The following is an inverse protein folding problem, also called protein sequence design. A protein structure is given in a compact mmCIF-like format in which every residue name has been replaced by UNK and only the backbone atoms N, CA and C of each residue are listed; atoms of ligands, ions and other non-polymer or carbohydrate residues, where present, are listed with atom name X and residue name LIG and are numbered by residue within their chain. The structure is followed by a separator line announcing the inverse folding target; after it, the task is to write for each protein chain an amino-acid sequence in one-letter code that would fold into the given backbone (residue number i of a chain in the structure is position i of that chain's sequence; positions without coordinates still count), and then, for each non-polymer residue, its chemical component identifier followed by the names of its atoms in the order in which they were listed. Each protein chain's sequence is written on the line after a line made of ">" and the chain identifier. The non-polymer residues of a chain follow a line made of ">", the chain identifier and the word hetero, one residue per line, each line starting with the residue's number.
data_IF_583213693482
#
_entry.id   IF_583213693482
#
_cell.length_a   1.000
_cell.length_b   1.000
_cell.length_c   1.000
_cell.angle_alpha   90.00
_cell.angle_beta   90.00
_cell.angle_gamma   90.00
#
_symmetry.space_group_name_H-M   'P 1'
#
loop_
_entity.id
_entity.type
_entity.pdbx_description
1 polymer ?
#
# COMPACT_ATOMS: atom_id res chain seq x y z
N UNK A 1 19.59 -24.23 -17.45
CA UNK A 1 18.86 -24.14 -16.18
C UNK A 1 19.88 -22.07 -16.13
N UNK A 2 19.13 -20.90 -16.13
CA UNK A 2 20.19 -19.70 -16.42
C UNK A 2 19.27 -19.29 -14.20
N UNK A 3 20.95 -18.83 -13.52
CA UNK A 3 20.56 -18.77 -11.95
C UNK A 3 20.44 -17.64 -12.18
N UNK A 4 19.96 -17.05 -10.58
CA UNK A 4 19.60 -15.65 -10.14
C UNK A 4 20.78 -15.22 -10.58
N UNK A 5 21.01 -13.90 -10.90
CA UNK A 5 22.22 -12.89 -10.50
C UNK A 5 21.86 -11.51 -10.97
N UNK A 6 22.92 -11.21 -10.08
CA UNK A 6 22.96 -9.53 -10.45
C UNK A 6 23.84 -8.66 -11.78
N UNK A 7 23.69 -8.48 -11.82
CA UNK A 7 24.17 -7.70 -13.24
C UNK A 7 24.14 -6.11 -12.74
N UNK A 8 25.49 -5.53 -13.10
CA UNK A 8 26.06 -4.26 -13.34
C UNK A 8 25.98 -3.66 -14.59
N UNK A 9 24.81 -2.98 -14.95
CA UNK A 9 25.72 -2.00 -16.41
C UNK A 9 26.27 -0.34 -15.84
N UNK A 10 27.63 -0.47 -16.42
CA UNK A 10 28.49 0.69 -16.00
C UNK A 10 27.88 2.06 -16.73
N UNK A 11 27.12 1.86 -18.09
CA UNK A 11 26.95 2.83 -18.41
C UNK A 11 25.88 3.62 -18.07
N UNK A 12 24.54 2.70 -18.00
CA UNK A 12 23.46 2.99 -17.15
C UNK A 12 23.87 3.28 -15.69
N UNK A 13 24.64 3.11 -15.36
CA UNK A 13 25.03 2.82 -13.74
C UNK A 13 24.05 2.17 -12.76
N UNK A 14 23.25 1.08 -13.65
CA UNK A 14 22.31 0.36 -13.40
C UNK A 14 22.64 -0.53 -12.30
N UNK A 15 22.29 -1.36 -10.98
CA UNK A 15 22.42 -2.36 -11.01
C UNK A 15 20.87 -3.17 -10.82
N UNK A 16 20.92 -4.36 -11.29
CA UNK A 16 19.43 -5.51 -11.67
C UNK A 16 19.81 -7.06 -11.14
N UNK A 17 18.57 -6.90 -10.95
CA UNK A 17 18.59 -8.38 -10.19
C UNK A 17 17.51 -9.34 -10.88
N UNK A 18 18.23 -9.83 -11.06
CA UNK A 18 17.79 -11.43 -12.29
C UNK A 18 17.08 -12.54 -11.60
N UNK A 19 16.10 -12.95 -11.40
CA UNK A 19 15.58 -14.39 -11.22
C UNK A 19 14.94 -14.91 -12.48
N UNK A 20 15.21 -15.93 -13.39
CA UNK A 20 14.89 -16.18 -14.48
C UNK A 20 13.43 -17.29 -13.88
N UNK A 21 12.51 -17.07 -14.70
CA UNK A 21 10.92 -17.27 -14.58
C UNK A 21 10.22 -16.62 -13.45
N UNK A 22 10.90 -15.43 -12.76
CA UNK A 22 10.10 -15.06 -11.54
C UNK A 22 8.86 -15.25 -11.81
N UNK A 23 8.11 -16.15 -10.80
CA UNK A 23 7.48 -16.29 -10.26
C UNK A 23 7.19 -15.35 -8.87
N UNK A 24 5.59 -14.46 -9.30
CA UNK A 24 5.32 -13.69 -8.24
C UNK A 24 5.82 -14.31 -6.50
N UNK A 25 6.59 -13.60 -6.12
CA UNK A 25 7.01 -13.80 -4.88
C UNK A 25 9.03 -13.74 -4.67
N UNK A 26 9.57 -13.05 -5.65
CA UNK A 26 11.09 -12.69 -5.55
C UNK A 26 11.33 -11.33 -4.44
N UNK A 27 11.43 -11.49 -3.11
CA UNK A 27 11.57 -10.04 -2.70
C UNK A 27 13.07 -10.32 -2.28
N UNK A 28 13.37 -9.02 -2.22
CA UNK A 28 14.77 -8.57 -1.05
C UNK A 28 14.49 -7.83 -0.09
N UNK A 29 14.45 -8.22 0.99
CA UNK A 29 14.69 -7.95 2.28
C UNK A 29 15.85 -7.27 3.27
N UNK A 30 15.81 -5.85 3.08
CA UNK A 30 16.51 -5.08 3.58
C UNK A 30 16.13 -5.02 5.40
N UNK A 31 16.77 -5.36 6.08
CA UNK A 31 17.07 -5.12 7.74
C UNK A 31 17.73 -3.68 8.24
N UNK A 32 17.85 -2.76 7.23
CA UNK A 32 18.13 -1.09 7.22
C UNK A 32 17.14 -0.31 6.35
N UNK A 33 16.97 0.54 7.18
CA UNK A 33 16.91 1.72 5.80
C UNK A 33 17.38 1.62 4.00
N UNK A 34 16.56 2.02 3.46
CA UNK A 34 16.35 2.17 1.98
C UNK A 34 16.47 3.49 1.60
N UNK A 35 17.38 4.37 1.13
CA UNK A 35 17.33 5.61 1.45
C UNK A 35 17.77 5.87 -0.19
N UNK A 36 16.58 6.15 -0.93
CA UNK A 36 16.79 6.43 -2.47
C UNK A 36 16.69 8.07 -2.34
N UNK A 37 17.81 8.75 -3.60
CA UNK A 37 17.69 10.07 -3.82
C UNK A 37 16.79 10.61 -5.22
N UNK A 38 16.35 9.33 -5.45
CA UNK A 38 14.84 9.69 -6.60
C UNK A 38 14.09 8.57 -6.01
N UNK A 39 12.89 8.34 -6.77
CA UNK A 39 11.41 7.92 -6.38
C UNK A 39 11.65 6.73 -6.51
N UNK A 40 10.70 5.78 -5.62
CA UNK A 40 10.08 4.05 -6.12
C UNK A 40 9.14 4.62 -7.22
N UNK A 41 9.64 3.74 -8.01
CA UNK A 41 8.27 3.86 -8.73
C UNK A 41 7.72 2.25 -9.23
N UNK A 42 6.96 1.71 -9.44
CA UNK A 42 6.46 0.34 -9.64
C UNK A 42 5.49 -0.21 -11.09
N UNK A 43 6.10 -0.97 -11.65
CA UNK A 43 5.40 -0.72 -12.99
C UNK A 43 3.48 -1.20 -13.13
N UNK A 44 3.10 -0.47 -13.43
CA UNK A 44 1.69 -1.04 -13.35
C UNK A 44 1.23 -0.92 -14.68
N UNK A 45 1.49 -1.63 -15.49
CA UNK A 45 0.83 -2.08 -17.27
C UNK A 45 -0.12 -2.61 -16.95
N UNK A 46 -1.27 -2.89 -18.06
CA UNK A 46 -2.05 -3.54 -18.33
C UNK A 46 -1.54 -5.43 -18.42
N UNK A 47 -0.65 -5.61 -19.30
CA UNK A 47 -0.12 -6.41 -20.18
C UNK A 47 0.26 -7.80 -18.87
N UNK A 48 0.48 -6.68 -17.45
CA UNK A 48 1.56 -7.64 -16.87
C UNK A 48 0.19 -8.02 -15.45
N UNK A 49 -1.37 -7.91 -15.97
CA UNK A 49 -2.17 -7.79 -15.16
C UNK A 49 -3.47 -8.44 -15.44
N UNK A 50 -4.05 -9.31 -14.55
CA UNK A 50 -5.43 -10.22 -14.78
C UNK A 50 -6.36 -9.72 -14.11
N UNK A 51 -6.94 -8.54 -14.57
CA UNK A 51 -8.12 -7.57 -14.02
C UNK A 51 -9.39 -8.01 -13.76
N UNK A 52 -9.79 -8.34 -12.50
CA UNK A 52 -11.06 -8.90 -11.68
C UNK A 52 -12.22 -7.81 -11.96
N UNK A 53 -12.25 -6.66 -12.08
CA UNK A 53 -13.25 -5.82 -11.56
C UNK A 53 -12.59 -4.61 -10.62
N UNK A 54 -13.43 -3.93 -10.97
CA UNK A 54 -13.45 -3.04 -9.66
C UNK A 54 -13.87 -3.61 -8.08
N UNK A 55 -12.93 -2.52 -7.23
CA UNK A 55 -12.92 -2.87 -5.64
C UNK A 55 -14.23 -2.79 -5.75
N UNK A 56 -14.90 -3.48 -4.40
CA UNK A 56 -16.66 -4.03 -4.53
C UNK A 56 -16.93 -3.91 -2.78
N UNK A 57 -15.27 -3.22 -2.10
CA UNK A 57 -15.71 -2.86 -0.36
C UNK A 57 -16.12 -1.29 -0.62
N UNK A 58 -16.65 -0.81 0.52
CA UNK A 58 -16.61 0.78 1.08
C UNK A 58 -14.91 1.45 1.46
N UNK A 59 -14.45 1.75 0.68
CA UNK A 59 -13.52 2.49 0.63
C UNK A 59 -13.33 3.32 2.05
N UNK A 60 -14.22 4.66 1.88
CA UNK A 60 -14.44 5.86 2.59
C UNK A 60 -14.78 4.80 4.03
N UNK A 61 -15.36 4.01 4.06
CA UNK A 61 -15.53 3.18 5.20
C UNK A 61 -14.59 2.38 6.05
N UNK A 62 -13.77 1.71 4.86
CA UNK A 62 -12.75 1.46 5.45
C UNK A 62 -11.33 2.16 6.08
N UNK A 63 -10.90 3.57 5.37
CA UNK A 63 -10.00 4.60 5.95
C UNK A 63 -10.99 4.92 7.26
N UNK A 64 -11.84 5.00 7.29
CA UNK A 64 -12.57 6.06 8.42
C UNK A 64 -12.54 5.55 9.81
N UNK A 65 -12.70 3.75 9.37
CA UNK A 65 -12.01 2.67 10.69
C UNK A 65 -10.91 1.98 10.74
N UNK A 66 -10.11 2.91 10.21
CA UNK A 66 -8.40 2.27 10.14
C UNK A 66 -8.00 3.44 11.35
N UNK A 67 -7.40 3.06 12.06
CA UNK A 67 -6.69 3.74 13.40
C UNK A 67 -5.26 3.95 12.31
N UNK A 68 -5.02 5.57 12.68
CA UNK A 68 -3.46 5.78 12.56
C UNK A 68 -3.04 6.38 13.82
N UNK A 69 -1.74 6.11 13.74
CA UNK A 69 -0.86 6.43 15.63
C UNK A 69 0.10 6.04 14.97
N UNK A 70 1.12 7.76 15.82
CA UNK A 70 1.93 7.87 16.29
C UNK A 70 2.44 6.74 17.08
N UNK A 71 4.11 6.28 16.56
CA UNK A 71 4.68 5.46 16.68
C UNK A 71 6.27 5.40 16.94
N UNK A 72 7.11 5.21 17.68
CA UNK A 72 8.86 5.00 17.21
C UNK A 72 8.89 3.43 17.63
N UNK A 73 9.58 3.13 16.32
CA UNK A 73 10.45 1.10 16.79
C UNK A 73 10.83 1.46 17.79
N UNK A 74 10.70 -0.34 18.22
CA UNK A 74 11.99 -0.18 19.62
C UNK A 74 13.54 -0.11 19.63
N UNK A 75 13.67 -0.60 18.45
CA UNK A 75 15.62 -0.24 18.36
C UNK A 75 15.60 0.97 17.77
N UNK A 76 14.93 1.97 17.31
CA UNK A 76 15.04 3.33 17.36
C UNK A 76 14.04 4.10 17.59
N UNK A 77 13.91 4.58 19.00
CA UNK A 77 12.98 4.77 19.83
C UNK A 77 13.08 6.71 19.39
N UNK A 78 14.21 7.18 18.89
CA UNK A 78 14.00 8.51 18.63
C UNK A 78 13.29 9.04 17.15
N UNK A 79 12.76 8.12 16.56
CA UNK A 79 12.53 8.38 15.30
C UNK A 79 10.87 8.33 15.73
N UNK A 80 10.54 9.34 15.05
CA UNK A 80 8.84 9.51 14.76
C UNK A 80 8.25 9.18 13.75
N UNK A 81 7.47 7.89 13.41
CA UNK A 81 6.30 7.26 12.91
C UNK A 81 4.59 7.44 12.80
N UNK A 82 4.00 7.54 11.79
CA UNK A 82 2.77 7.97 11.25
C UNK A 82 2.26 6.55 10.42
N UNK A 83 1.28 5.67 10.99
CA UNK A 83 0.80 5.11 10.07
C UNK A 83 -0.11 4.48 10.82
N UNK A 84 -0.75 3.57 9.96
CA UNK A 84 -2.06 2.20 10.64
C UNK A 84 -0.66 1.07 11.37
N UNK A 85 -1.62 0.31 12.14
CA UNK A 85 -0.42 -1.17 13.07
C UNK A 85 -1.35 -2.27 12.28
N UNK A 86 -0.67 -3.07 12.17
CA UNK A 86 -0.88 -4.50 11.91
C UNK A 86 -0.77 -5.27 13.19
N UNK A 87 -1.80 -5.18 14.34
CA UNK A 87 -2.13 -5.94 15.69
C UNK A 87 -2.07 -7.30 15.77
N UNK A 88 -0.76 -7.66 15.85
CA UNK A 88 -0.41 -9.10 15.67
C UNK A 88 -0.31 -9.61 17.25
N UNK A 89 -0.09 -9.17 17.99
CA UNK A 89 0.12 -9.34 19.28
C UNK A 89 -1.09 -9.31 20.22
N UNK A 90 -2.10 -8.49 20.40
CA UNK A 90 -3.29 -9.54 20.87
C UNK A 90 -4.24 -10.12 20.17
N UNK A 91 -5.25 -11.25 21.21
CA UNK A 91 -5.82 -11.91 20.60
C UNK A 91 -7.64 -11.29 20.00
N UNK A 92 -7.73 -10.13 20.89
CA UNK A 92 -9.10 -9.15 20.80
C UNK A 92 -8.10 -8.02 20.04
N UNK A 93 -8.16 -7.64 18.62
CA UNK A 93 -7.84 -6.84 17.84
C UNK A 93 -8.11 -5.26 18.49
N UNK A 94 -6.92 -4.57 19.06
CA UNK A 94 -6.96 -2.95 19.21
C UNK A 94 -7.22 -2.17 18.12
N UNK A 95 -5.74 -2.47 17.49
CA UNK A 95 -6.49 -1.59 15.82
C UNK A 95 -6.58 -2.38 14.62
N UNK A 96 -8.02 -1.68 14.06
CA UNK A 96 -8.17 -2.50 12.88
C UNK A 96 -7.32 -1.82 11.85
N UNK A 97 -7.55 -2.83 10.67
CA UNK A 97 -6.95 -2.36 9.93
C UNK A 97 -7.65 -3.38 8.23
N UNK A 98 -8.03 -2.93 7.04
CA UNK A 98 -8.81 -3.44 6.04
C UNK A 98 -7.87 -4.50 5.32
N UNK A 99 -8.04 -5.52 4.86
CA UNK A 99 -7.34 -6.95 4.63
C UNK A 99 -6.79 -6.88 3.40
N UNK A 100 -7.70 -5.55 2.30
CA UNK A 100 -6.88 -5.51 0.93
C UNK A 100 -5.50 -4.70 1.33
N UNK A 101 -4.93 -4.47 2.58
CA UNK A 101 -3.75 -3.69 2.75
C UNK A 101 -2.95 -4.81 3.78
N UNK A 102 -3.69 -5.61 3.94
CA UNK A 102 -2.93 -6.30 5.34
C UNK A 102 -2.23 -7.38 5.16
N UNK A 103 -1.65 -7.78 5.01
CA UNK A 103 -0.80 -9.79 4.28
C UNK A 103 -1.06 -10.09 6.07
N UNK A 104 -1.26 -9.58 7.18
CA UNK A 104 -0.96 -10.14 7.84
C UNK A 104 0.52 -9.76 8.90
N UNK A 105 1.68 -8.89 7.97
CA UNK A 105 2.89 -9.14 7.92
C UNK A 105 3.43 -7.67 7.75
N UNK A 106 2.92 -7.32 6.78
CA UNK A 106 3.37 -6.00 5.97
C UNK A 106 1.97 -5.01 5.39
N UNK A 107 2.27 -4.15 5.64
CA UNK A 107 1.10 -3.03 4.62
C UNK A 107 1.40 -2.83 3.65
N UNK A 108 0.65 -3.08 2.72
CA UNK A 108 0.36 -3.20 1.18
C UNK A 108 0.43 -1.42 0.88
N UNK A 109 1.12 -0.40 0.80
CA UNK A 109 1.79 0.74 0.27
C UNK A 109 0.64 1.54 -0.90
N UNK A 110 0.61 0.40 -1.82
CA UNK A 110 0.21 0.71 -2.83
C UNK A 110 -1.51 1.16 -2.84
N UNK A 111 -1.82 -0.10 -2.36
CA UNK A 111 -3.56 -0.64 -1.84
C UNK A 111 -3.90 0.94 -0.98
N UNK A 112 -3.31 1.10 0.10
CA UNK A 112 -3.40 1.78 0.67
C UNK A 112 -3.56 3.27 -0.05
N UNK A 113 -2.99 3.83 -0.83
CA UNK A 113 -3.23 5.30 -1.51
C UNK A 113 -4.03 4.79 -2.33
N UNK A 114 -3.92 3.70 -2.80
CA UNK A 114 -5.61 3.49 -3.68
C UNK A 114 -6.80 3.30 -3.35
N UNK A 115 -7.05 3.32 -2.02
CA UNK A 115 -7.87 2.86 -1.17
C UNK A 115 -8.46 4.89 -0.72
N UNK A 116 -7.26 5.05 -0.37
CA UNK A 116 -7.44 6.87 -0.26
C UNK A 116 -8.01 7.44 -1.45
N UNK A 117 -7.58 7.43 -2.76
CA UNK A 117 -8.30 7.63 -4.04
C UNK A 117 -9.83 7.22 -4.03
N UNK A 118 -9.90 5.97 -3.67
CA UNK A 118 -11.48 5.42 -4.00
C UNK A 118 -12.29 6.43 -3.24
N UNK A 119 -11.72 6.39 -1.57
CA UNK A 119 -12.56 6.77 -0.97
C UNK A 119 -12.51 8.40 -0.85
N UNK A 120 -12.12 9.18 -1.50
CA UNK A 120 -12.40 10.43 -1.71
C UNK A 120 -13.46 10.59 -2.78
N UNK A 121 -13.19 10.04 -4.01
CA UNK A 121 -14.27 9.88 -4.74
C UNK A 121 -15.65 9.02 -4.22
N UNK A 122 -15.51 8.51 -3.54
CA UNK A 122 -16.79 8.14 -2.46
C UNK A 122 -17.50 9.37 -1.92
N UNK A 123 -16.53 10.00 -1.08
CA UNK A 123 -16.90 10.98 -0.35
C UNK A 123 -17.63 12.03 -1.19
N UNK A 124 -17.16 12.49 -2.77
CA UNK A 124 -17.58 13.55 -3.48
C UNK A 124 -19.22 13.17 -3.64
N UNK A 125 -18.98 11.50 -3.93
CA UNK A 125 -20.70 11.41 -4.87
C UNK A 125 -21.12 11.17 -3.31
N UNK A 126 -21.11 11.31 -2.32
CA UNK A 126 -22.05 11.45 -1.27
C UNK A 126 -22.37 12.52 -0.68
N UNK A 127 -21.54 13.60 -1.03
CA UNK A 127 -21.85 15.31 -0.92
C UNK A 127 -22.88 15.53 -2.20
N UNK A 128 -22.40 15.29 -3.30
CA UNK A 128 -23.17 15.50 -4.79
C UNK A 128 -24.73 14.84 -4.04
N UNK A 129 -25.05 13.88 -4.04
CA UNK A 129 -26.18 13.04 -3.21
C UNK A 129 -26.49 13.85 -2.48
N UNK A 130 -26.23 14.63 -1.63
CA UNK A 130 -26.47 15.44 -0.11
C UNK A 130 -27.19 17.03 -1.26
N UNK A 131 -26.42 17.52 -1.99
CA UNK A 131 -27.02 18.42 -1.79
C UNK A 131 -28.21 18.96 -3.36
N UNK A 132 -28.40 17.52 -4.32
CA UNK A 132 -29.26 17.48 -5.29
C UNK A 132 -30.29 16.90 -3.94
N UNK A 133 -30.76 16.26 -2.92
CA UNK A 133 -31.59 16.48 -2.02
C UNK A 133 -31.71 17.72 -1.20
N UNK A 134 -31.07 18.75 -0.93
CA UNK A 134 -31.17 20.08 -0.66
C UNK A 134 -31.95 20.65 -1.90
N UNK A 135 -31.63 20.40 -2.52
CA UNK A 135 -32.08 21.30 -3.98
C UNK A 135 -33.38 20.55 -4.18
N UNK A 136 -34.01 19.35 -4.20
CA UNK A 136 -35.13 18.74 -4.15
C UNK A 136 -36.33 19.14 -3.37
N UNK A 137 -36.03 20.20 -1.84
CA UNK A 137 -36.61 20.53 -0.50
C UNK A 137 -36.75 21.78 -0.82
N UNK A 138 -36.04 22.82 -1.30
CA UNK A 138 -35.85 24.49 -1.74
C UNK A 138 -36.67 24.86 -2.70
#
# INVERSE_FOLDING_TARGET
>A
LQEASIQYDKASATLAFRVPGGRSGSAFWFNQNVNAAGSFNSTSLLSLKDVKGGYQGNALEDILHTDIVEYSYKNNPKARQLSPIIDDVNKIKQFTLPDIINDGKTVNLYAMSSLSWLAIQELVKKLENVEEKIDAIA
#
